data_IF_100498732483
#
_entry.id   IF_100498732483
#
_cell.length_a   1.000
_cell.length_b   1.000
_cell.length_c   1.000
_cell.angle_alpha   90.00
_cell.angle_beta   90.00
_cell.angle_gamma   90.00
#
_symmetry.space_group_name_H-M   'P 1'
#
loop_
_entity.id
_entity.type
_entity.pdbx_description
1 polymer ?
#
# COMPACT_ATOMS: atom_id res chain seq x y z
N UNK A 1 -25.80 -12.91 -0.72
CA UNK A 1 -24.57 -13.54 -0.10
C UNK A 1 -23.20 -13.98 -0.67
N UNK A 2 -22.42 -13.23 -0.77
CA UNK A 2 -21.53 -13.89 -1.22
C UNK A 2 -20.00 -14.47 -0.38
N UNK A 3 -19.00 -14.14 -1.80
CA UNK A 3 -17.48 -15.24 -0.47
C UNK A 3 -17.61 -13.89 0.40
N UNK A 4 -16.74 -14.61 1.67
CA UNK A 4 -16.59 -14.02 2.94
C UNK A 4 -15.22 -14.82 3.91
N UNK A 5 -14.57 -13.88 3.78
CA UNK A 5 -12.46 -14.67 4.39
C UNK A 5 -12.06 -13.06 4.57
N UNK A 6 -10.82 -13.43 5.32
CA UNK A 6 -9.71 -12.70 6.15
C UNK A 6 -8.34 -13.38 5.52
N UNK A 7 -7.76 -12.39 5.08
CA UNK A 7 -6.51 -12.34 4.24
C UNK A 7 -5.52 -11.74 5.88
N UNK A 8 -4.46 -12.12 5.80
CA UNK A 8 -3.17 -11.83 6.85
C UNK A 8 -1.83 -11.62 5.83
N UNK A 9 -1.57 -10.39 5.81
CA UNK A 9 -0.65 -10.32 5.32
C UNK A 9 0.25 -8.91 5.54
N UNK A 10 0.62 -8.80 6.83
CA UNK A 10 1.27 -7.55 7.69
C UNK A 10 0.47 -6.00 6.85
N UNK A 11 1.39 -5.17 7.19
CA UNK A 11 1.38 -3.87 6.37
C UNK A 11 0.29 -3.76 4.82
N UNK A 12 0.40 -4.91 3.97
CA UNK A 12 -0.19 -5.34 3.10
C UNK A 12 -1.21 -6.15 2.62
N UNK A 13 -2.03 -6.35 3.90
CA UNK A 13 -3.33 -7.11 3.92
C UNK A 13 -4.50 -5.91 3.44
N UNK A 14 -4.59 -4.72 3.56
CA UNK A 14 -5.19 -4.09 3.06
C UNK A 14 -5.43 -4.48 1.21
N UNK A 15 -4.46 -4.35 0.90
CA UNK A 15 -4.32 -4.09 -0.81
C UNK A 15 -4.30 -5.44 -1.12
N UNK A 16 -3.93 -6.89 -0.62
CA UNK A 16 -4.07 -8.01 -0.49
C UNK A 16 -5.86 -8.22 -0.99
N UNK A 17 -6.40 -7.92 0.50
CA UNK A 17 -7.49 -7.64 0.29
C UNK A 17 -8.46 -7.09 -0.85
N UNK A 18 -8.03 -5.80 -1.70
CA UNK A 18 -8.52 -5.17 -2.51
C UNK A 18 -8.15 -6.09 -3.68
N UNK A 19 -7.10 -6.65 -3.55
CA UNK A 19 -6.65 -7.17 -4.92
C UNK A 19 -7.69 -8.36 -5.18
N UNK A 20 -7.63 -8.98 -4.36
CA UNK A 20 -8.65 -10.61 -4.31
C UNK A 20 -10.04 -10.22 -4.05
N UNK A 21 -10.77 -9.09 -4.06
CA UNK A 21 -12.29 -8.34 -4.39
C UNK A 21 -11.72 -7.93 -5.45
N UNK A 22 -10.73 -7.81 -6.41
CA UNK A 22 -11.01 -7.22 -7.69
C UNK A 22 -10.66 -8.43 -8.30
N UNK A 23 -10.40 -9.57 -7.97
CA UNK A 23 -10.13 -10.75 -8.74
C UNK A 23 -11.80 -11.39 -9.02
N UNK A 24 -12.37 -11.46 -7.58
CA UNK A 24 -14.03 -11.94 -7.67
C UNK A 24 -14.30 -10.89 -8.39
N UNK A 25 -14.42 -9.93 -8.62
CA UNK A 25 -15.26 -9.63 -9.53
C UNK A 25 -14.71 -9.48 -11.12
N UNK A 26 -13.29 -9.54 -11.78
CA UNK A 26 -13.23 -9.49 -12.65
C UNK A 26 -13.29 -11.23 -13.28
N UNK A 27 -13.14 -12.38 -12.36
CA UNK A 27 -13.88 -13.64 -12.60
C UNK A 27 -15.27 -13.84 -12.58
N UNK A 28 -16.04 -12.94 -12.61
CA UNK A 28 -17.38 -13.17 -12.37
C UNK A 28 -17.97 -13.68 -11.10
N UNK A 29 -17.00 -13.62 -10.09
CA UNK A 29 -18.03 -14.34 -8.86
C UNK A 29 -18.79 -13.78 -7.94
N UNK A 30 -18.70 -12.39 -8.47
CA UNK A 30 -19.34 -11.10 -7.23
C UNK A 30 -19.47 -10.05 -8.31
N UNK A 31 -20.25 -9.22 -8.11
CA UNK A 31 -20.91 -7.85 -8.92
C UNK A 31 -19.85 -6.82 -8.11
N UNK A 32 -20.44 -6.74 -6.37
CA UNK A 32 -20.16 -5.90 -5.66
C UNK A 32 -19.26 -6.99 -4.64
N UNK A 33 -18.30 -5.97 -3.89
CA UNK A 33 -17.68 -6.80 -2.66
C UNK A 33 -16.87 -5.53 -1.62
N UNK A 34 -17.36 -6.17 -0.74
CA UNK A 34 -16.62 -4.46 0.35
C UNK A 34 -15.06 -5.54 0.77
N UNK A 35 -14.46 -4.38 0.64
CA UNK A 35 -13.03 -5.10 0.84
C UNK A 35 -12.01 -3.82 1.35
N UNK A 36 -10.94 -4.21 2.15
CA UNK A 36 -10.55 -3.40 3.45
C UNK A 36 -9.58 -4.23 4.24
N UNK A 37 -9.23 -3.35 5.34
CA UNK A 37 -8.26 -3.48 6.58
C UNK A 37 -8.50 -2.86 7.76
N UNK A 38 -8.40 -3.09 8.97
CA UNK A 38 -8.29 -2.61 10.27
C UNK A 38 -7.23 -3.09 10.47
N UNK A 39 -6.82 -2.00 11.45
CA UNK A 39 -5.57 -1.94 12.69
C UNK A 39 -5.78 -2.23 13.86
N UNK A 40 -5.70 -2.52 14.78
CA UNK A 40 -5.65 -2.42 16.37
C UNK A 40 -4.48 -1.87 17.24
N UNK A 41 -4.60 -0.63 17.82
CA UNK A 41 -3.39 -0.13 18.18
C UNK A 41 -3.41 -1.13 19.82
N UNK A 42 -2.46 -1.78 20.24
CA UNK A 42 -2.27 -2.82 20.87
C UNK A 42 -0.92 -2.65 21.57
N UNK A 43 -0.72 -2.55 23.00
CA UNK A 43 1.08 -2.96 23.22
C UNK A 43 1.51 -3.99 22.70
N UNK A 44 0.81 -5.23 22.50
CA UNK A 44 1.67 -6.27 22.08
C UNK A 44 2.47 -6.05 20.93
N UNK A 45 1.58 -5.61 19.77
CA UNK A 45 1.95 -5.04 18.62
C UNK A 45 3.34 -4.18 18.93
N UNK A 46 3.23 -3.13 19.56
CA UNK A 46 4.28 -1.76 19.79
C UNK A 46 5.22 -2.64 20.72
N UNK A 47 5.49 -3.71 21.31
CA UNK A 47 6.56 -4.66 22.17
C UNK A 47 7.41 -4.89 21.25
N UNK A 48 6.62 -5.65 20.21
CA UNK A 48 7.48 -6.71 18.55
C UNK A 48 8.03 -5.31 17.86
N UNK A 49 7.52 -4.68 18.02
CA UNK A 49 8.14 -3.43 17.01
C UNK A 49 9.22 -2.62 17.19
N UNK A 50 9.07 -2.54 18.89
CA UNK A 50 9.94 -1.89 19.76
C UNK A 50 11.45 -3.03 19.67
N UNK A 51 10.74 -3.48 20.21
CA UNK A 51 12.03 -5.33 20.30
C UNK A 51 13.03 -5.06 18.58
N UNK A 52 12.25 -4.71 17.44
CA UNK A 52 12.47 -4.90 16.48
C UNK A 52 14.12 -3.26 16.04
N UNK A 53 13.61 -2.31 17.24
CA UNK A 53 14.45 -0.93 16.74
C UNK A 53 14.01 0.01 15.69
N UNK A 54 12.44 -0.41 15.45
CA UNK A 54 11.90 0.21 14.28
C UNK A 54 10.60 1.48 14.82
N UNK A 55 10.62 1.73 16.22
CA UNK A 55 9.78 2.50 16.33
C UNK A 55 10.82 3.98 16.52
N UNK A 56 10.05 5.07 16.08
CA UNK A 56 10.89 6.42 16.74
C UNK A 56 10.36 6.64 17.86
N UNK A 57 11.78 6.75 18.90
CA UNK A 57 12.15 7.16 20.04
C UNK A 57 12.83 8.65 20.34
N UNK A 58 13.39 9.21 19.48
CA UNK A 58 13.44 10.49 19.66
C UNK A 58 12.82 11.62 19.93
N UNK A 59 11.35 11.17 19.41
CA UNK A 59 10.42 12.47 19.38
C UNK A 59 9.69 12.39 20.25
N UNK A 60 9.62 11.41 21.83
CA UNK A 60 9.59 11.11 22.78
C UNK A 60 8.29 12.39 24.04
N UNK A 61 9.00 13.35 23.41
CA UNK A 61 9.09 15.19 24.03
C UNK A 61 8.15 15.48 22.86
N UNK A 62 8.44 15.64 21.88
CA UNK A 62 7.72 16.14 20.78
C UNK A 62 6.59 15.50 19.74
N UNK A 63 5.85 14.47 20.04
CA UNK A 63 5.56 12.96 19.70
C UNK A 63 4.52 13.45 17.95
N UNK A 64 4.17 14.73 17.94
CA UNK A 64 3.85 15.13 16.67
C UNK A 64 4.42 15.25 15.79
N UNK A 65 5.75 15.51 15.79
CA UNK A 65 6.88 15.60 15.16
C UNK A 65 7.60 14.02 14.36
N UNK A 66 6.81 13.04 15.26
CA UNK A 66 7.51 11.99 14.50
C UNK A 66 7.39 11.21 13.73
N UNK A 67 6.34 10.96 13.29
CA UNK A 67 6.17 10.92 12.06
C UNK A 67 6.60 11.49 11.02
N UNK A 68 7.35 10.90 10.29
CA UNK A 68 8.16 11.92 8.99
C UNK A 68 8.82 11.10 8.08
N UNK A 69 7.97 10.75 7.41
CA UNK A 69 8.36 9.71 5.91
C UNK A 69 9.47 10.49 5.21
N UNK A 70 10.18 9.79 5.05
CA UNK A 70 11.23 10.87 3.67
C UNK A 70 11.98 12.18 4.34
N UNK A 71 11.54 12.20 5.12
CA UNK A 71 12.54 13.44 6.27
C UNK A 71 14.11 13.30 6.85
N UNK A 72 15.15 13.68 6.15
CA UNK A 72 16.43 13.46 6.89
C UNK A 72 16.49 13.37 8.14
N UNK A 73 15.79 13.79 9.14
CA UNK A 73 15.84 13.25 10.88
C UNK A 73 14.93 12.48 11.17
N UNK A 74 14.23 11.39 10.12
CA UNK A 74 13.61 10.54 10.86
C UNK A 74 13.88 9.47 10.91
N UNK A 75 13.41 8.89 12.32
CA UNK A 75 14.37 7.69 13.45
C UNK A 75 13.37 6.61 13.82
N UNK A 76 12.45 6.26 12.47
CA UNK A 76 11.29 5.31 13.03
C UNK A 76 9.93 5.60 12.99
N UNK A 77 8.54 4.19 12.88
CA UNK A 77 7.23 4.66 12.62
C UNK A 77 6.66 4.78 14.49
N UNK A 78 5.74 5.87 13.90
CA UNK A 78 4.86 5.41 15.03
C UNK A 78 3.89 4.70 14.78
N UNK A 79 3.29 4.05 15.64
CA UNK A 79 2.16 2.63 15.62
C UNK A 79 0.58 3.45 15.73
N UNK A 80 -0.21 3.26 15.18
CA UNK A 80 -1.29 3.96 15.21
C UNK A 80 -2.50 2.33 14.96
N UNK A 81 -3.37 2.72 15.29
CA UNK A 81 -5.01 1.84 14.87
C UNK A 81 -4.99 2.64 13.82
N UNK A 82 -6.20 1.91 13.08
CA UNK A 82 -7.52 2.45 12.38
C UNK A 82 -8.25 0.98 11.33
N UNK A 83 -9.49 1.70 10.61
CA UNK A 83 -9.98 0.93 9.48
C UNK A 83 -10.14 1.75 8.34
N UNK A 84 -10.42 0.90 7.02
CA UNK A 84 -10.56 1.56 5.85
C UNK A 84 -11.47 -0.05 4.81
N UNK A 85 -12.57 0.67 4.57
CA UNK A 85 -13.56 0.06 3.42
C UNK A 85 -13.53 0.75 2.02
N UNK A 86 -13.33 -0.61 0.86
CA UNK A 86 -13.84 0.34 -0.11
C UNK A 86 -15.19 -0.84 -0.59
N UNK A 87 -15.78 -0.05 -1.51
CA UNK A 87 -16.82 -0.58 -2.03
C UNK A 87 -16.41 -1.19 -3.74
N UNK A 88 -16.23 -2.11 -4.11
CA UNK A 88 -15.86 -2.48 -5.58
C UNK A 88 -16.80 -3.13 -6.38
N UNK A 89 -17.15 -2.45 -7.39
CA UNK A 89 -18.40 -2.90 -8.06
C UNK A 89 -18.01 -2.91 -9.62
N UNK A 90 -18.15 -4.29 -10.01
CA UNK A 90 -18.61 -4.22 -11.71
C UNK A 90 -19.17 -2.96 -12.83
N UNK A 91 -17.94 -2.59 -12.87
CA UNK A 91 -17.94 -1.20 -14.30
C UNK A 91 -19.80 -1.01 -14.93
N UNK A 92 -20.16 -1.85 -15.85
CA UNK A 92 -21.20 -2.04 -16.26
C UNK A 92 -22.37 -1.97 -15.23
N UNK A 93 -22.40 -3.06 -14.12
CA UNK A 93 -23.27 -2.75 -13.29
C UNK A 93 -22.81 -1.37 -12.48
N UNK A 94 -22.49 -0.93 -12.16
CA UNK A 94 -22.51 0.41 -11.10
C UNK A 94 -23.00 1.50 -12.44
N UNK A 95 -22.72 1.40 -13.65
CA UNK A 95 -23.45 2.36 -14.40
C UNK A 95 -24.60 2.40 -14.59
N UNK A 96 -25.24 0.91 -14.58
CA UNK A 96 -27.03 0.74 -14.82
C UNK A 96 -27.23 0.89 -14.00
N UNK A 97 -27.02 1.27 -12.46
CA UNK A 97 -27.74 1.41 -11.79
C UNK A 97 -27.81 3.03 -11.10
N UNK A 98 -26.95 3.67 -11.97
CA UNK A 98 -26.17 5.20 -12.18
C UNK A 98 -25.58 5.51 -10.59
N UNK A 99 -24.62 3.98 -9.99
CA UNK A 99 -23.44 4.67 -9.18
C UNK A 99 -22.39 5.63 -9.58
N UNK A 100 -22.48 6.41 -8.25
CA UNK A 100 -21.20 7.49 -7.95
C UNK A 100 -20.00 6.81 -8.20
N UNK A 101 -18.83 6.21 -9.40
CA UNK A 101 -17.77 6.18 -9.54
C UNK A 101 -16.31 6.86 -9.13
N UNK A 102 -16.11 7.01 -8.51
CA UNK A 102 -14.73 7.63 -7.82
C UNK A 102 -13.67 7.49 -8.84
N UNK A 103 -12.95 6.44 -8.94
CA UNK A 103 -11.87 5.85 -10.00
C UNK A 103 -12.52 4.06 -10.35
N UNK A 104 -11.63 4.04 -10.91
CA UNK A 104 -11.44 2.46 -11.65
C UNK A 104 -9.74 1.40 -11.50
N UNK A 105 -10.03 0.27 -10.36
CA UNK A 105 -8.38 -0.02 -10.43
C UNK A 105 -8.05 -0.93 -11.50
N UNK A 106 -7.16 -0.57 -12.13
CA UNK A 106 -6.79 -1.07 -13.54
C UNK A 106 -5.36 -1.69 -13.81
N UNK A 107 -4.75 -1.98 -12.42
CA UNK A 107 -3.68 -3.02 -11.72
C UNK A 107 -3.31 -2.85 -10.31
N UNK A 108 -2.70 -4.18 -10.78
CA UNK A 108 -2.51 -4.27 -8.82
C UNK A 108 -0.82 -5.58 -9.19
N UNK A 109 -0.46 -5.37 -7.93
CA UNK A 109 0.97 -6.38 -7.95
C UNK A 109 1.23 -6.68 -6.51
N UNK A 110 1.64 -7.94 -6.49
CA UNK A 110 1.76 -8.37 -5.19
C UNK A 110 3.15 -9.98 -5.84
N UNK A 111 4.38 -9.55 -4.52
CA UNK A 111 5.14 -10.65 -5.21
C UNK A 111 5.51 -10.52 -3.43
N UNK A 112 6.59 -12.29 -3.03
CA UNK A 112 7.07 -11.88 -1.68
C UNK A 112 8.86 -11.34 -2.25
N UNK A 113 9.28 -10.70 -1.35
CA UNK A 113 10.28 -10.19 -1.54
C UNK A 113 11.42 -11.26 -0.97
N UNK A 114 11.42 -12.55 -0.14
CA UNK A 114 12.31 -13.32 0.43
C UNK A 114 13.48 -13.11 0.88
N UNK A 115 14.19 -11.71 0.67
CA UNK A 115 15.21 -11.62 1.10
C UNK A 115 15.45 -11.42 2.68
N UNK A 116 14.93 -11.35 3.60
CA UNK A 116 15.03 -11.00 4.90
C UNK A 116 13.94 -10.74 5.62
N UNK A 117 13.24 -11.16 6.68
CA UNK A 117 12.13 -10.94 7.75
C UNK A 117 11.84 -9.86 8.01
N UNK A 118 13.04 -9.33 8.06
CA UNK A 118 12.27 -7.52 8.22
C UNK A 118 13.03 -6.56 6.92
N UNK A 119 14.20 -6.73 6.45
CA UNK A 119 14.55 -5.62 5.84
C UNK A 119 14.35 -5.87 4.55
N UNK A 120 13.85 -4.99 3.97
CA UNK A 120 13.39 -4.90 2.34
C UNK A 120 14.61 -4.72 1.26
N UNK A 121 14.92 -5.88 0.34
CA UNK A 121 15.89 -5.65 -0.61
C UNK A 121 15.67 -4.45 -1.27
N UNK A 122 14.45 -3.85 -2.26
CA UNK A 122 14.06 -3.01 -2.55
C UNK A 122 13.53 -3.63 -4.20
N UNK A 123 14.18 -4.16 -4.49
CA UNK A 123 13.92 -5.62 -5.60
C UNK A 123 12.94 -6.02 -5.76
N UNK A 124 12.09 -6.89 -4.28
CA UNK A 124 10.42 -6.79 -4.76
C UNK A 124 9.51 -5.49 -4.47
N UNK A 125 10.17 -4.50 -3.86
CA UNK A 125 9.30 -3.28 -4.66
C UNK A 125 9.21 -3.14 -6.14
N UNK A 126 10.44 -3.16 -6.25
CA UNK A 126 10.59 -2.74 -7.91
C UNK A 126 9.80 -3.59 -9.11
N UNK A 127 9.54 -4.85 -8.33
CA UNK A 127 8.57 -6.34 -9.12
C UNK A 127 7.48 -5.93 -9.01
N UNK A 128 6.54 -5.82 -7.76
CA UNK A 128 5.56 -5.03 -7.53
C UNK A 128 4.62 -4.44 -8.09
N UNK A 129 5.67 -2.81 -8.33
CA UNK A 129 4.98 -1.91 -8.96
C UNK A 129 5.39 -2.23 -10.65
N UNK A 130 6.33 -2.70 -11.07
CA UNK A 130 6.65 -3.54 -12.98
C UNK A 130 5.34 -4.09 -12.77
N UNK A 131 4.40 -4.69 -12.03
CA UNK A 131 3.48 -5.91 -12.08
C UNK A 131 2.29 -5.15 -12.21
N UNK A 132 2.07 -3.99 -11.69
CA UNK A 132 1.21 -2.83 -11.11
C UNK A 132 1.03 -2.38 -12.40
N UNK A 133 1.73 -1.58 -12.89
CA UNK A 133 2.27 -0.87 -14.16
C UNK A 133 1.95 -1.71 -15.56
N UNK A 134 2.03 -3.05 -15.73
CA UNK A 134 1.79 -4.06 -16.82
C UNK A 134 -0.41 -4.00 -16.95
N UNK A 135 -0.51 -3.75 -15.79
CA UNK A 135 -1.93 -3.43 -16.01
C UNK A 135 -2.47 -5.37 -15.86
N UNK A 136 -3.62 -5.08 -15.73
CA UNK A 136 -5.06 -6.64 -15.84
C UNK A 136 -4.45 -7.63 -16.86
N UNK A 137 -3.96 -6.70 -18.15
CA UNK A 137 -3.99 -7.78 -19.63
C UNK A 137 -2.63 -7.75 -20.13
N UNK A 138 -1.87 -7.18 -19.52
CA UNK A 138 -0.28 -6.98 -19.58
C UNK A 138 -0.15 -6.19 -20.46
N UNK A 139 -1.05 -5.40 -20.82
CA UNK A 139 -0.75 -4.29 -22.44
C UNK A 139 -0.13 -2.85 -21.58
N UNK A 140 0.25 -2.89 -19.86
CA UNK A 140 0.41 -1.98 -19.43
C UNK A 140 -1.57 -0.88 -18.58
N UNK A 141 -1.60 -0.08 -18.17
CA UNK A 141 -1.80 1.17 -17.63
C UNK A 141 -2.31 2.12 -18.31
N UNK A 142 -3.24 2.40 -18.76
CA UNK A 142 -3.72 3.64 -19.56
C UNK A 142 -2.50 5.18 -18.63
N UNK A 143 -2.64 5.86 -19.39
CA UNK A 143 -1.94 7.03 -18.98
C UNK A 143 -1.23 7.24 -17.80
N UNK A 144 -0.41 8.38 -17.60
CA UNK A 144 0.85 8.67 -17.35
C UNK A 144 0.76 8.37 -15.06
N UNK A 145 1.56 7.50 -14.38
CA UNK A 145 1.15 8.16 -12.66
C UNK A 145 1.86 9.11 -12.58
N UNK A 146 0.71 9.89 -12.19
CA UNK A 146 0.93 11.27 -11.39
C UNK A 146 1.51 11.43 -9.96
N UNK A 147 1.01 10.69 -9.29
CA UNK A 147 1.12 10.36 -8.13
C UNK A 147 0.99 9.06 -7.32
N UNK A 148 1.88 8.78 -6.26
CA UNK A 148 2.35 8.08 -5.69
C UNK A 148 1.85 7.93 -4.12
N UNK A 149 0.63 7.42 -3.10
CA UNK A 149 0.88 7.37 -1.73
C UNK A 149 1.95 5.80 -1.27
N UNK A 150 2.66 6.49 -0.61
CA UNK A 150 3.50 5.37 -0.47
C UNK A 150 3.62 4.33 0.69
N UNK A 151 4.26 3.59 0.83
CA UNK A 151 4.29 3.27 2.57
C UNK A 151 4.80 3.88 3.29
N UNK A 152 6.26 4.33 3.16
CA UNK A 152 6.44 5.52 3.71
C UNK A 152 6.47 5.92 5.47
N UNK A 153 6.98 4.60 6.03
CA UNK A 153 6.84 4.76 7.57
C UNK A 153 7.29 5.40 8.11
N UNK A 154 8.53 6.46 7.49
CA UNK A 154 9.41 7.49 8.73
C UNK A 154 10.69 6.49 9.66
N UNK A 155 10.54 5.11 8.48
CA UNK A 155 11.88 4.50 8.96
C UNK A 155 13.01 4.99 8.13
N UNK A 156 14.27 4.64 8.88
CA UNK A 156 15.75 4.89 8.40
C UNK A 156 15.75 4.17 6.85
N UNK A 157 16.16 2.77 7.11
CA UNK A 157 16.02 2.06 6.34
C UNK A 157 14.82 1.45 4.51
N UNK A 158 13.43 1.69 5.77
CA UNK A 158 12.29 1.48 4.41
C UNK A 158 12.28 2.40 3.97
N UNK A 159 12.15 3.89 4.23
CA UNK A 159 11.65 5.04 3.23
C UNK A 159 12.90 5.20 1.90
N UNK A 160 14.20 4.85 2.39
CA UNK A 160 15.46 5.24 1.52
C UNK A 160 15.15 3.89 0.30
N UNK A 161 15.09 2.39 0.79
CA UNK A 161 14.86 1.85 -0.08
C UNK A 161 13.68 1.46 -1.20
N UNK A 162 12.71 2.26 -0.70
CA UNK A 162 10.86 2.16 -1.39
C UNK A 162 11.76 3.07 -2.46
N UNK A 163 12.43 4.83 -1.75
CA UNK A 163 12.24 5.89 -2.98
C UNK A 163 13.64 5.36 -4.03
N UNK A 164 14.38 4.60 -3.44
CA UNK A 164 15.61 3.78 -4.62
C UNK A 164 14.52 3.14 -5.66
N UNK A 165 13.36 2.27 -5.30
CA UNK A 165 12.77 1.23 -5.96
C UNK A 165 12.41 2.23 -6.84
N UNK A 166 11.34 3.13 -6.37
CA UNK A 166 10.31 3.91 -7.55
C UNK A 166 11.44 4.90 -8.39
N UNK A 167 12.59 5.48 -8.12
CA UNK A 167 13.40 6.16 -8.75
C UNK A 167 13.75 4.96 -9.71
N UNK A 168 14.24 3.71 -9.55
CA UNK A 168 14.70 2.32 -10.69
C UNK A 168 13.17 2.53 -11.59
N UNK A 169 12.30 2.48 -11.07
CA UNK A 169 10.88 2.38 -11.88
C UNK A 169 10.42 3.11 -12.46
N UNK A 170 10.69 4.55 -12.32
CA UNK A 170 9.45 5.93 -12.80
C UNK A 170 10.90 6.92 -13.93
N UNK A 171 12.00 6.98 -12.99
CA UNK A 171 13.17 7.65 -14.67
C UNK A 171 13.35 7.16 -15.72
N UNK A 172 12.86 6.06 -16.22
CA UNK A 172 12.93 5.90 -17.38
C UNK A 172 11.85 6.70 -17.95
N UNK A 173 11.14 6.60 -17.29
CA UNK A 173 9.57 7.23 -18.05
C UNK A 173 9.62 9.17 -18.40
N UNK A 174 11.06 9.42 -18.15
CA UNK A 174 11.02 10.51 -18.00
C UNK A 174 10.47 11.52 -17.52
N UNK A 175 9.37 11.41 -16.57
CA UNK A 175 8.33 11.99 -15.79
C UNK A 175 8.07 11.56 -13.99
N UNK A 176 9.05 11.64 -13.61
CA UNK A 176 8.94 11.04 -11.69
C UNK A 176 7.18 11.55 -11.64
N UNK A 177 6.60 10.90 -10.76
CA UNK A 177 5.21 11.61 -10.53
C UNK A 177 5.64 11.88 -8.41
N UNK A 178 4.60 12.74 -8.44
CA UNK A 178 4.58 13.24 -6.83
C UNK A 178 4.46 11.83 -5.58
N UNK A 179 5.28 11.68 -4.98
CA UNK A 179 5.14 10.82 -3.87
C UNK A 179 5.29 12.04 -2.49
N UNK A 180 3.80 11.26 -1.68
CA UNK A 180 4.13 11.19 -0.34
C UNK A 180 3.69 10.47 0.76
N UNK A 181 3.58 10.23 1.81
CA UNK A 181 2.94 8.81 2.79
C UNK A 181 2.23 9.58 3.40
N UNK A 182 0.55 9.23 3.59
CA UNK A 182 -0.21 10.03 4.47
C UNK A 182 -0.16 9.09 5.78
N UNK A 183 0.77 8.36 5.96
CA UNK A 183 1.03 8.02 7.46
C UNK A 183 1.92 9.40 8.44
N UNK A 184 1.99 10.17 7.73
CA UNK A 184 2.68 11.53 7.75
C UNK A 184 2.10 12.47 7.99
N UNK A 185 0.91 12.35 8.03
CA UNK A 185 0.11 13.68 8.00
C UNK A 185 -1.02 13.90 9.27
#
# INVERSE_FOLDING_TARGET
KGLNYSITSTCSTSAHCIAAGTDAIRYGMQDIVFTGGGEELDWSLSSLFDAMGAMSSRYNNAPHLASRAYDADRDGFVIAGGGGMLVLEEYEHAKARGAKIYAEIVGYGANSDGYDMVAPSGEGAVRCMQLALGGFDSKGIPGDVVYINAHGTSTPAGDSKELAAVSEVFTPLEKLPYLSSTKSL
#
